data_IF_358232959817
#
_entry.id   IF_358232959817
#
_cell.length_a   1.000
_cell.length_b   1.000
_cell.length_c   1.000
_cell.angle_alpha   90.00
_cell.angle_beta   90.00
_cell.angle_gamma   90.00
#
_symmetry.space_group_name_H-M   'P 1'
#
loop_
_entity.id
_entity.type
_entity.pdbx_description
1 polymer ?
#
# COMPACT_ATOMS: atom_id res chain seq x y z
N UNK A 1 11.92 0.00 17.55
CA UNK A 1 12.46 -0.22 16.87
C UNK A 1 11.62 -0.78 15.90
N UNK A 2 10.23 0.00 15.72
CA UNK A 2 8.68 -0.20 15.67
C UNK A 2 7.95 0.03 14.14
N UNK A 3 8.51 0.59 13.48
CA UNK A 3 8.25 1.22 11.99
C UNK A 3 8.05 0.67 10.76
N UNK A 4 9.48 0.22 10.31
CA UNK A 4 10.11 -0.16 8.95
C UNK A 4 10.15 -1.36 8.77
N UNK A 5 9.97 -2.07 9.72
CA UNK A 5 10.56 -3.70 9.75
C UNK A 5 9.08 -4.27 8.92
N UNK A 6 7.99 -4.14 8.83
CA UNK A 6 6.57 -4.59 8.46
C UNK A 6 5.93 -4.16 7.57
N UNK A 7 5.26 -3.25 7.82
CA UNK A 7 4.55 -2.17 6.58
C UNK A 7 5.22 -1.49 5.98
N UNK A 8 6.57 -1.42 5.71
CA UNK A 8 7.13 -0.79 4.43
C UNK A 8 7.62 -2.16 3.70
N UNK A 9 7.71 -3.01 4.24
CA UNK A 9 8.32 -4.32 2.96
C UNK A 9 6.93 -5.03 2.57
N UNK A 10 5.89 -4.96 3.53
CA UNK A 10 4.50 -4.93 2.68
C UNK A 10 4.00 -4.19 1.49
N UNK A 11 4.50 -3.10 1.46
CA UNK A 11 3.80 -1.89 1.06
C UNK A 11 5.48 -2.15 -0.20
N UNK A 12 6.57 -2.29 -0.11
CA UNK A 12 7.89 -2.30 -1.03
C UNK A 12 7.90 -3.54 -1.87
N UNK A 13 6.86 -4.61 -1.54
CA UNK A 13 7.26 -6.03 -2.25
C UNK A 13 6.36 -5.33 -3.67
N UNK A 14 5.37 -4.93 -3.35
CA UNK A 14 4.05 -4.41 -4.36
C UNK A 14 4.53 -3.57 -5.22
N UNK A 15 4.63 -2.62 -4.68
CA UNK A 15 5.16 -1.01 -5.65
C UNK A 15 6.33 -0.93 -6.14
N UNK A 16 7.73 -1.74 -5.71
CA UNK A 16 8.58 -1.97 -6.83
C UNK A 16 8.50 -2.86 -8.23
N UNK A 17 7.46 -4.00 -8.06
CA UNK A 17 7.43 -4.51 -9.17
C UNK A 17 6.03 -3.99 -9.83
N UNK A 18 5.17 -2.88 -9.15
CA UNK A 18 4.66 -1.92 -10.21
C UNK A 18 5.59 -0.94 -10.82
N UNK A 19 6.40 -0.41 -10.11
CA UNK A 19 7.41 0.68 -11.19
C UNK A 19 8.40 -0.14 -12.24
N UNK A 20 8.44 -1.58 -11.82
CA UNK A 20 9.62 -2.25 -12.86
C UNK A 20 8.78 -2.89 -13.91
N UNK A 21 7.32 -2.33 -13.99
CA UNK A 21 6.70 -2.43 -14.87
C UNK A 21 6.29 -4.84 -14.95
N UNK A 22 6.32 -5.01 -13.76
CA UNK A 22 6.25 -6.72 -13.65
C UNK A 22 4.85 -6.88 -13.10
N UNK A 23 4.07 -5.96 -13.14
CA UNK A 23 2.66 -6.74 -12.57
C UNK A 23 1.71 -5.23 -12.48
N UNK A 24 0.75 -5.60 -12.52
CA UNK A 24 -0.47 -4.71 -12.66
C UNK A 24 -0.66 -4.24 -11.03
N UNK A 25 -0.95 -5.24 -10.06
CA UNK A 25 -1.32 -5.33 -8.84
C UNK A 25 -0.60 -6.46 -7.71
N UNK A 26 -1.17 -6.58 -6.53
CA UNK A 26 -1.02 -7.91 -5.83
C UNK A 26 -1.18 -8.99 -5.85
N UNK A 27 -0.07 -9.82 -5.44
CA UNK A 27 -0.74 -11.41 -5.90
C UNK A 27 -1.09 -11.79 -4.15
N UNK A 28 -1.47 -12.70 -4.16
CA UNK A 28 -2.33 -13.48 -3.01
C UNK A 28 -1.46 -13.60 -1.69
N UNK A 29 0.10 -13.97 -2.36
CA UNK A 29 1.08 -13.43 -1.00
C UNK A 29 1.50 -12.32 -0.31
N UNK A 30 0.99 -11.48 -1.16
CA UNK A 30 1.56 -10.10 -1.17
C UNK A 30 0.14 -9.70 0.25
N UNK A 31 -1.29 -10.31 -0.60
CA UNK A 31 -2.16 -9.77 0.33
C UNK A 31 -2.12 -10.74 1.92
N UNK A 32 -1.69 -11.97 2.07
CA UNK A 32 -1.75 -12.41 3.33
C UNK A 32 -0.48 -11.92 4.18
N UNK A 33 0.31 -11.06 3.45
CA UNK A 33 1.27 -10.29 4.20
C UNK A 33 0.94 -9.11 4.93
N UNK A 34 -0.20 -8.41 4.02
CA UNK A 34 -0.60 -7.23 4.24
C UNK A 34 -1.28 -7.27 5.27
N UNK A 35 -1.96 -8.29 5.45
CA UNK A 35 -2.76 -8.82 6.42
C UNK A 35 -2.10 -8.88 7.84
N UNK A 36 -0.89 -9.87 7.83
CA UNK A 36 -0.50 -10.26 8.78
C UNK A 36 0.41 -8.76 9.62
N UNK A 37 0.77 -7.64 8.37
CA UNK A 37 1.15 -6.56 8.73
C UNK A 37 0.15 -5.43 9.63
N UNK A 38 -1.07 -5.49 9.00
CA UNK A 38 -2.18 -5.19 9.57
C UNK A 38 -2.14 -6.01 11.24
N UNK A 39 -2.19 -6.82 11.02
CA UNK A 39 -2.50 -7.71 12.69
C UNK A 39 -1.19 -7.56 13.59
N UNK A 40 -0.21 -7.24 13.09
CA UNK A 40 1.04 -6.32 13.89
C UNK A 40 0.72 -5.23 14.53
N UNK A 41 0.55 -4.36 13.28
CA UNK A 41 0.00 -2.76 13.86
C UNK A 41 -1.12 -2.73 14.53
N UNK A 42 -2.58 -3.35 14.68
CA UNK A 42 -3.61 -3.50 15.65
C UNK A 42 -2.90 -4.05 16.95
N UNK A 43 -1.98 -4.44 16.73
CA UNK A 43 -1.69 -5.02 18.47
C UNK A 43 -0.53 -4.19 18.78
N UNK A 44 0.82 -3.52 18.27
CA UNK A 44 0.94 -2.17 18.68
C UNK A 44 0.35 -1.39 18.82
N UNK A 45 -0.60 -0.73 18.27
CA UNK A 45 -1.76 0.35 18.76
C UNK A 45 -2.04 -0.03 20.25
N UNK A 46 -2.63 -1.55 20.58
CA UNK A 46 -3.09 -1.84 21.67
C UNK A 46 -4.39 -1.31 22.10
N UNK A 47 -3.95 -0.31 23.27
CA UNK A 47 -4.30 0.18 24.29
C UNK A 47 -4.49 1.70 24.38
N UNK A 48 -3.11 2.09 23.42
CA UNK A 48 -2.51 2.94 22.81
C UNK A 48 -3.00 3.89 22.24
N UNK A 49 -3.25 5.94 22.07
CA UNK A 49 -3.58 6.13 21.59
C UNK A 49 -2.84 6.30 20.02
N UNK A 50 -1.35 6.61 20.31
CA UNK A 50 -0.28 6.24 18.95
C UNK A 50 0.34 5.29 19.17
N UNK A 51 1.12 5.48 17.70
CA UNK A 51 1.84 3.92 17.36
C UNK A 51 2.86 3.60 18.61
N UNK A 52 3.57 4.51 19.11
CA UNK A 52 4.58 4.33 19.94
C UNK A 52 4.30 5.39 21.72
N UNK A 53 3.08 5.32 21.99
CA UNK A 53 2.57 5.65 23.19
C UNK A 53 0.92 6.71 22.68
N UNK A 54 0.73 7.33 23.84
CA UNK A 54 -0.50 8.31 24.10
C UNK A 54 -0.32 9.63 23.61
N UNK A 55 1.05 9.75 23.33
CA UNK A 55 1.31 11.18 22.81
C UNK A 55 1.45 11.19 20.90
N UNK A 56 1.14 12.14 20.18
CA UNK A 56 1.72 11.81 18.74
C UNK A 56 3.39 12.02 18.45
N UNK A 57 4.05 11.57 17.59
CA UNK A 57 5.50 11.35 17.14
C UNK A 57 5.90 10.66 15.76
N UNK A 58 6.73 11.14 15.72
CA UNK A 58 7.45 10.25 14.29
C UNK A 58 6.91 9.48 13.73
N UNK A 59 6.86 8.02 14.81
CA UNK A 59 6.28 7.21 14.08
C UNK A 59 5.01 6.84 13.52
N UNK A 60 4.48 8.00 14.24
CA UNK A 60 2.64 8.21 13.73
C UNK A 60 2.76 8.03 12.50
N UNK A 61 3.46 9.34 12.02
CA UNK A 61 3.98 10.21 10.21
C UNK A 61 4.66 8.71 9.71
N UNK A 62 5.26 8.11 10.23
CA UNK A 62 6.39 7.01 9.15
C UNK A 62 4.77 6.04 8.96
N UNK A 63 4.29 5.59 10.08
CA UNK A 63 3.43 4.35 9.41
C UNK A 63 2.14 4.89 8.95
N UNK A 64 1.42 6.16 9.03
CA UNK A 64 0.72 6.95 8.30
C UNK A 64 0.56 7.06 7.20
N UNK A 65 1.91 7.20 6.45
CA UNK A 65 2.39 7.00 5.17
C UNK A 65 2.54 5.98 4.56
N UNK A 66 3.14 5.12 5.24
CA UNK A 66 3.03 2.79 4.72
C UNK A 66 1.69 2.76 4.43
N UNK A 67 1.37 2.67 5.63
CA UNK A 67 -0.67 2.10 5.99
C UNK A 67 -1.99 3.03 4.80
N UNK A 68 -1.69 4.19 4.53
CA UNK A 68 -2.58 5.13 3.81
C UNK A 68 -2.29 4.19 1.88
N UNK A 69 -0.94 4.44 1.46
CA UNK A 69 -0.42 4.10 0.31
C UNK A 69 -0.36 2.07 0.31
N UNK A 70 -0.90 1.26 1.61
CA UNK A 70 -0.83 0.16 1.60
C UNK A 70 -2.64 -0.23 1.34
N UNK A 71 -3.29 0.67 2.03
CA UNK A 71 -4.83 0.97 2.04
C UNK A 71 -5.47 0.79 0.73
N UNK A 72 -4.53 1.93 -0.41
CA UNK A 72 -4.90 1.90 -1.39
C UNK A 72 -4.91 0.58 -2.32
N UNK A 73 -3.42 -0.03 -1.98
CA UNK A 73 -3.62 -1.10 -3.03
C UNK A 73 -4.09 -2.48 -3.17
N UNK A 74 -4.27 -2.79 -1.37
CA UNK A 74 -5.01 -3.73 -0.72
C UNK A 74 -5.76 -3.14 0.61
N UNK A 75 -7.16 -2.90 0.05
CA UNK A 75 -8.31 -2.59 1.05
C UNK A 75 -8.64 -3.24 2.15
N UNK A 76 -7.93 -1.90 3.06
CA UNK A 76 -7.75 -2.65 4.59
C UNK A 76 -9.25 -2.71 5.22
N UNK A 77 -9.80 -4.03 5.71
CA UNK A 77 -10.90 -4.10 6.42
C UNK A 77 -11.22 -3.45 7.59
N UNK A 78 -11.72 -2.65 7.84
CA UNK A 78 -11.91 -1.50 8.97
C UNK A 78 -12.67 -2.34 9.61
N UNK A 79 -13.53 -3.47 9.21
CA UNK A 79 -14.46 -3.64 10.42
C UNK A 79 -13.31 -5.00 12.02
N UNK A 80 -12.23 -5.20 10.78
CA UNK A 80 -11.36 -6.22 11.43
C UNK A 80 -10.57 -5.46 12.42
N UNK A 81 -9.91 -4.43 11.77
CA UNK A 81 -9.23 -3.57 12.46
C UNK A 81 -9.27 -2.00 13.16
N UNK A 82 -10.31 -2.39 14.23
CA UNK A 82 -11.15 -1.42 14.90
C UNK A 82 -9.22 -0.35 15.55
N UNK A 83 -8.81 -0.74 15.64
CA UNK A 83 -7.73 0.46 16.32
C UNK A 83 -6.88 1.03 15.19
N UNK A 84 -6.47 0.39 14.44
CA UNK A 84 -6.14 1.37 13.04
C UNK A 84 -7.30 2.39 12.26
N UNK A 85 -8.15 1.62 12.64
CA UNK A 85 -9.58 2.41 11.78
C UNK A 85 -9.38 3.73 12.74
N UNK A 86 -9.81 3.60 14.35
CA UNK A 86 -9.63 4.73 15.13
C UNK A 86 -8.54 5.60 14.92
N UNK A 87 -7.29 4.99 15.08
CA UNK A 87 -5.89 5.89 14.77
C UNK A 87 -6.07 6.48 13.56
N UNK A 88 -6.38 5.75 12.41
CA UNK A 88 -6.32 6.69 10.53
C UNK A 88 -7.04 7.85 10.87
N UNK A 89 -8.34 7.80 11.29
CA UNK A 89 -9.21 8.85 11.45
C UNK A 89 -8.63 10.06 12.49
N UNK A 90 -7.85 9.60 13.67
CA UNK A 90 -7.70 10.78 14.06
C UNK A 90 -6.04 11.02 13.27
N UNK A 91 -5.52 10.13 12.37
CA UNK A 91 -4.46 11.03 11.94
C UNK A 91 -4.94 11.60 10.85
N UNK A 92 -6.00 11.31 10.12
CA UNK A 92 -6.67 12.35 9.23
C UNK A 92 -7.11 14.17 9.84
N UNK A 93 -7.72 13.86 11.11
CA UNK A 93 -7.91 15.42 11.73
C UNK A 93 -6.91 16.22 12.06
N UNK A 94 -4.91 15.74 11.83
CA UNK A 94 -4.32 16.69 12.06
C UNK A 94 -4.23 17.75 10.82
N UNK A 95 -4.30 19.24 11.17
CA UNK A 95 -4.09 20.13 10.34
C UNK A 95 -3.50 20.04 8.93
N UNK A 96 -2.10 19.35 9.29
CA UNK A 96 -1.16 19.10 8.20
C UNK A 96 -0.98 17.77 7.37
N UNK A 97 -2.50 16.97 7.97
CA UNK A 97 -2.68 15.68 7.08
C UNK A 97 -2.77 15.88 5.26
N UNK A 98 -2.83 16.92 5.25
CA UNK A 98 -3.08 17.51 3.91
C UNK A 98 -1.70 17.19 3.48
N UNK A 99 -0.74 17.47 3.67
CA UNK A 99 0.97 16.78 3.34
C UNK A 99 0.81 14.90 2.99
N UNK A 100 0.49 14.43 3.36
CA UNK A 100 0.26 13.18 3.46
C UNK A 100 -1.06 12.42 2.25
N UNK A 101 -1.65 13.41 2.28
CA UNK A 101 -2.64 12.99 1.26
C UNK A 101 -2.15 13.46 -0.38
N UNK A 102 -1.27 14.93 -0.14
CA UNK A 102 -1.04 15.13 -1.23
C UNK A 102 0.14 13.78 -2.04
N UNK A 103 0.90 13.27 -1.34
CA UNK A 103 2.07 12.55 -1.48
C UNK A 103 1.18 11.27 -2.05
N UNK A 104 0.03 11.04 -1.16
CA UNK A 104 -0.37 9.30 -1.64
C UNK A 104 -0.66 9.86 -2.64
N UNK A 105 -1.73 11.33 -3.05
CA UNK A 105 -2.53 11.23 -4.66
C UNK A 105 -1.14 11.30 -5.86
N UNK A 106 0.08 11.56 -5.54
CA UNK A 106 0.81 11.35 -6.15
C UNK A 106 1.58 10.26 -6.68
N UNK A 107 1.59 9.50 -5.53
CA UNK A 107 1.86 7.88 -5.55
C UNK A 107 1.55 7.13 -6.11
N UNK A 108 -0.01 7.09 -6.22
CA UNK A 108 -1.13 6.94 -6.57
C UNK A 108 -1.31 6.83 -8.23
N UNK A 109 -1.10 8.39 -8.58
CA UNK A 109 -0.79 8.57 -10.13
C UNK A 109 0.08 7.90 -10.93
N UNK A 110 1.21 7.81 -10.26
CA UNK A 110 2.79 7.23 -10.47
C UNK A 110 2.15 5.61 -10.70
N UNK A 111 2.03 5.22 -10.16
CA UNK A 111 1.41 3.60 -9.95
C UNK A 111 0.60 3.30 -10.96
N UNK A 112 -0.69 3.92 -10.95
CA UNK A 112 -1.51 3.74 -12.00
C UNK A 112 -1.08 3.76 -13.53
N UNK A 113 -0.11 5.23 -13.90
CA UNK A 113 0.43 5.15 -15.11
C UNK A 113 1.70 3.83 -15.39
N UNK A 114 2.16 3.33 -14.31
CA UNK A 114 3.13 2.03 -14.76
C UNK A 114 1.98 0.89 -14.90
N UNK A 115 0.80 1.04 -13.88
CA UNK A 115 0.01 -0.41 -14.70
C UNK A 115 -0.66 -0.33 -15.89
N UNK A 116 -0.56 0.93 -16.32
CA UNK A 116 -1.53 1.06 -17.25
C UNK A 116 -0.55 1.00 -18.80
N UNK A 117 1.25 1.51 -18.61
CA UNK A 117 2.15 0.80 -19.42
C UNK A 117 2.29 -0.51 -19.25
N UNK A 118 2.31 -1.22 -18.13
CA UNK A 118 2.37 -2.38 -18.17
C UNK A 118 1.50 -3.69 -18.59
N UNK A 119 0.16 -3.31 -18.50
CA UNK A 119 -0.81 -3.66 -19.52
C UNK A 119 -0.89 -3.77 -21.15
N UNK A 120 -0.54 -2.56 -21.50
CA UNK A 120 0.26 -2.09 -22.79
C UNK A 120 0.71 -2.95 -23.25
N UNK A 121 2.45 -2.99 -22.87
CA UNK A 121 3.17 -3.86 -22.81
C UNK A 121 2.76 -5.50 -22.87
N UNK A 122 2.10 -6.35 -22.66
CA UNK A 122 1.49 -7.48 -22.20
C UNK A 122 0.32 -7.70 -23.44
N UNK A 123 -0.35 -6.83 -23.41
CA UNK A 123 -1.77 -6.61 -24.99
C UNK A 123 -0.28 -6.74 -25.80
N UNK A 124 0.22 -5.84 -26.53
CA UNK A 124 1.08 -5.92 -27.68
C UNK A 124 1.52 -7.56 -27.82
N UNK A 125 2.46 -8.04 -27.06
CA UNK A 125 3.35 -9.18 -26.77
C UNK A 125 2.04 -10.23 -27.46
N UNK A 126 0.65 -10.23 -26.91
CA UNK A 126 0.00 -11.15 -27.28
C UNK A 126 -0.86 -11.43 -28.55
N UNK A 127 -0.69 -9.93 -29.05
CA UNK A 127 -1.04 -9.87 -30.38
C UNK A 127 -0.23 -10.13 -31.04
N UNK A 128 1.24 -10.14 -31.53
CA UNK A 128 2.54 -10.57 -32.05
C UNK A 128 2.16 -12.87 -32.24
N UNK A 129 1.66 -13.13 -31.05
CA UNK A 129 1.85 -14.93 -30.60
C UNK A 129 0.90 -14.89 -31.05
N UNK A 130 -0.31 -13.86 -31.41
CA UNK A 130 -1.42 -14.97 -31.98
C UNK A 130 -1.01 -15.02 -34.16
N UNK A 131 -0.47 -13.83 -34.38
CA UNK A 131 -0.35 -13.58 -35.96
C UNK A 131 0.84 -14.18 -36.34
N UNK A 132 1.28 -15.07 -35.57
CA UNK A 132 2.72 -15.68 -35.90
C UNK A 132 2.57 -17.11 -36.27
N UNK A 133 0.89 -17.75 -35.37
CA UNK A 133 0.36 -18.95 -35.59
C UNK A 133 -0.26 -19.15 -36.95
N UNK A 134 -0.87 -18.01 -37.88
CA UNK A 134 -1.61 -18.38 -38.83
C UNK A 134 -0.92 -18.34 -39.56
N UNK A 135 0.38 -18.08 -39.94
CA UNK A 135 0.98 -18.32 -40.88
C UNK A 135 1.97 -19.44 -41.05
N UNK A 136 1.13 -21.41 -40.75
CA UNK A 136 1.35 -22.35 -41.54
C UNK A 136 0.46 -23.34 -41.74
#
# INVERSE_FOLDING_TARGET
MYDSSILFPALHRITIKIYELKTDGPSDDDREYAEYACDILEKILGEQTYVAGNFLSIADFSVIACISSLHYLIPIQMNTYPRITAWMKRMEHLPYYYMNQYGLEKQIKLMEECKNKHRRMNGEISSYSTSTCSEK
#
